data_IF_431704778272
#
_entry.id   IF_431704778272
#
_cell.length_a   1.000
_cell.length_b   1.000
_cell.length_c   1.000
_cell.angle_alpha   90.00
_cell.angle_beta   90.00
_cell.angle_gamma   90.00
#
_symmetry.space_group_name_H-M   'P 1'
#
loop_
_entity.id
_entity.type
_entity.pdbx_description
1 polymer ?
#
# COMPACT_ATOMS: atom_id res chain seq x y z
N UNK A 1 -18.94 -10.80 9.41
CA UNK A 1 -17.75 -10.65 9.38
C UNK A 1 -17.02 -10.02 8.02
N UNK A 2 -16.84 -9.41 7.78
CA UNK A 2 -16.49 -8.82 6.42
C UNK A 2 -15.43 -9.48 5.50
N UNK A 3 -16.02 -9.73 4.46
CA UNK A 3 -15.24 -11.39 3.49
C UNK A 3 -14.06 -10.14 2.74
N UNK A 4 -12.91 -9.93 3.04
CA UNK A 4 -12.14 -9.19 2.72
C UNK A 4 -10.88 -10.28 2.89
N UNK A 5 -10.41 -9.74 1.34
CA UNK A 5 -9.12 -10.91 1.15
C UNK A 5 -8.09 -9.57 0.80
N UNK A 6 -6.71 -10.03 0.52
CA UNK A 6 -5.64 -9.47 0.63
C UNK A 6 -4.50 -10.10 -0.51
N UNK A 7 -4.02 -9.46 -1.70
CA UNK A 7 -2.72 -9.98 -2.40
C UNK A 7 -1.83 -8.83 -1.72
N UNK A 8 -0.69 -9.55 -2.42
CA UNK A 8 0.23 -8.81 -1.97
C UNK A 8 1.82 -9.23 -2.75
N UNK A 9 2.64 -8.15 -3.41
CA UNK A 9 3.45 -8.30 -4.04
C UNK A 9 4.86 -7.38 -2.80
N UNK A 10 5.86 -7.88 -3.68
CA UNK A 10 6.81 -7.69 -3.03
C UNK A 10 8.39 -7.64 -4.31
N UNK A 11 9.07 -6.14 -4.36
CA UNK A 11 9.79 -5.87 -4.80
C UNK A 11 11.35 -5.84 -3.93
N UNK A 12 12.68 -6.13 -4.84
CA UNK A 12 13.60 -6.18 -4.28
C UNK A 12 14.30 -4.70 -3.94
N UNK A 13 13.66 -3.67 -4.32
CA UNK A 13 13.79 -2.53 -4.03
C UNK A 13 13.21 -2.10 -2.67
N UNK A 14 12.24 -2.72 -2.01
CA UNK A 14 11.57 -2.80 -0.61
C UNK A 14 10.97 -2.38 -0.58
N UNK A 15 10.12 -2.04 -2.09
CA UNK A 15 8.28 -1.60 -2.17
C UNK A 15 7.68 -2.88 -2.14
N UNK A 16 6.56 -2.85 -1.07
CA UNK A 16 5.54 -3.88 -0.80
C UNK A 16 4.56 -3.22 -1.38
N UNK A 17 3.34 -3.58 -2.58
CA UNK A 17 2.61 -3.26 -2.56
C UNK A 17 1.07 -4.89 -1.93
N UNK A 18 0.20 -3.96 -1.35
CA UNK A 18 -1.18 -4.35 -0.87
C UNK A 18 -2.30 -4.27 -1.79
N UNK A 19 -3.55 -5.44 -2.40
CA UNK A 19 -4.57 -4.88 -2.57
C UNK A 19 -5.87 -5.41 -1.55
N UNK A 20 -6.29 -4.59 -1.18
CA UNK A 20 -7.74 -5.14 -0.33
C UNK A 20 -8.47 -5.05 -1.01
N UNK A 21 -9.50 -6.41 -0.75
CA UNK A 21 -10.38 -5.93 -1.76
C UNK A 21 -11.65 -6.98 -0.93
N UNK A 22 -13.22 -6.26 -1.10
CA UNK A 22 -14.46 -7.19 -0.61
C UNK A 22 -14.64 -7.90 -1.64
N UNK A 23 -15.21 -8.95 -1.40
CA UNK A 23 -15.65 -9.89 -2.10
C UNK A 23 -17.05 -9.46 -2.55
N UNK A 24 -17.52 -8.84 -1.74
CA UNK A 24 -19.19 -8.94 -1.90
C UNK A 24 -19.41 -7.38 -1.72
N UNK A 25 -18.42 -6.39 -1.57
CA UNK A 25 -18.85 -5.11 -1.72
C UNK A 25 -17.73 -4.53 -2.76
N UNK A 26 -17.77 -4.20 -3.77
CA UNK A 26 -16.68 -3.14 -4.55
C UNK A 26 -16.63 -1.76 -4.30
N UNK A 27 -17.32 -1.28 -3.48
CA UNK A 27 -16.57 0.11 -3.20
C UNK A 27 -15.35 0.10 -1.49
N UNK A 28 -15.33 -1.09 -1.17
CA UNK A 28 -14.17 -1.15 -0.05
C UNK A 28 -13.08 -2.18 -0.60
N UNK A 29 -12.67 -1.06 -2.03
CA UNK A 29 -11.08 -2.26 -2.39
C UNK A 29 -10.69 -1.07 -2.12
N UNK A 30 -8.70 -1.13 -1.90
CA UNK A 30 -7.53 -0.01 -1.95
C UNK A 30 -6.59 -1.02 -2.42
N UNK A 31 -5.22 0.23 -3.06
CA UNK A 31 -4.06 -0.67 -2.62
C UNK A 31 -3.19 0.46 -1.78
N UNK A 32 -2.49 -0.38 -1.39
CA UNK A 32 -1.72 0.04 -0.54
C UNK A 32 0.17 -0.05 -0.62
N UNK A 33 0.91 1.03 -0.35
CA UNK A 33 2.37 1.17 -0.51
C UNK A 33 3.13 1.25 0.73
N UNK A 34 3.90 0.31 0.88
CA UNK A 34 4.94 0.44 2.14
C UNK A 34 6.30 0.31 1.48
N UNK A 35 6.95 1.28 2.50
CA UNK A 35 8.28 0.79 1.74
C UNK A 35 9.46 0.93 3.13
N UNK A 36 10.51 0.05 2.58
CA UNK A 36 11.16 -0.36 4.03
C UNK A 36 11.99 1.13 4.41
N UNK A 37 11.96 1.10 5.43
CA UNK A 37 13.15 1.94 6.17
C UNK A 37 14.34 2.11 5.14
N UNK A 38 15.05 3.34 4.95
CA UNK A 38 16.13 3.76 4.20
C UNK A 38 15.96 4.20 2.75
N UNK A 39 15.01 3.01 2.28
CA UNK A 39 14.86 2.65 0.81
C UNK A 39 14.16 4.31 0.06
N UNK A 40 14.63 4.17 -1.14
CA UNK A 40 13.77 5.76 -1.65
C UNK A 40 12.73 5.48 -2.90
N UNK A 41 11.94 6.67 -2.72
CA UNK A 41 10.46 6.24 -3.49
C UNK A 41 10.84 5.60 -4.46
N UNK A 42 10.08 4.67 -5.34
CA UNK A 42 10.30 4.77 -6.86
C UNK A 42 9.72 6.06 -7.62
N UNK A 43 10.94 5.73 -8.87
CA UNK A 43 10.38 6.93 -9.68
C UNK A 43 8.93 6.96 -10.13
N UNK A 44 8.69 6.05 -10.74
CA UNK A 44 7.50 5.80 -11.24
C UNK A 44 6.39 6.23 -10.07
N UNK A 45 6.41 6.18 -9.11
CA UNK A 45 5.66 6.59 -7.99
C UNK A 45 5.97 8.07 -7.15
N UNK A 46 7.22 8.34 -7.12
CA UNK A 46 7.47 9.41 -7.43
C UNK A 46 6.54 11.02 -7.84
N UNK A 47 5.97 11.89 -6.78
CA UNK A 47 5.28 12.81 -7.50
C UNK A 47 4.04 12.54 -7.23
N UNK A 48 3.47 11.55 -8.22
CA UNK A 48 2.39 10.74 -7.85
C UNK A 48 1.44 10.48 -6.92
N UNK A 49 2.02 9.89 -5.58
CA UNK A 49 1.61 9.84 -4.32
C UNK A 49 2.21 10.37 -3.43
N UNK A 50 1.74 10.80 -2.06
CA UNK A 50 1.94 11.92 -1.03
C UNK A 50 2.79 10.31 0.16
N UNK A 51 3.66 10.25 0.31
CA UNK A 51 4.09 9.20 1.46
C UNK A 51 4.01 9.96 2.62
N UNK A 52 3.23 9.11 3.82
CA UNK A 52 3.43 9.87 4.65
C UNK A 52 4.43 8.45 5.74
N UNK A 53 5.42 9.70 6.70
CA UNK A 53 6.13 8.72 7.46
C UNK A 53 5.66 8.46 8.76
N UNK A 54 5.14 7.33 9.07
CA UNK A 54 4.98 7.08 10.62
C UNK A 54 5.98 6.15 11.07
N UNK A 55 6.84 6.21 12.65
CA UNK A 55 7.69 5.87 13.29
C UNK A 55 6.83 4.94 14.23
N UNK A 56 7.64 3.63 14.10
CA UNK A 56 7.41 2.09 15.01
C UNK A 56 8.06 2.02 15.78
N UNK A 57 7.69 1.55 17.25
CA UNK A 57 7.90 1.28 18.37
C UNK A 57 8.73 -0.28 17.98
N UNK A 58 8.30 -0.75 16.72
CA UNK A 58 9.13 -2.40 16.69
C UNK A 58 9.26 -2.59 15.53
N UNK A 59 8.97 -1.84 14.33
CA UNK A 59 9.87 -1.95 13.04
C UNK A 59 10.34 -0.73 11.97
N UNK A 60 10.75 -0.02 13.16
CA UNK A 60 11.57 1.43 12.58
C UNK A 60 10.59 2.25 12.37
N UNK A 61 11.21 2.95 11.40
CA UNK A 61 10.19 4.14 10.18
C UNK A 61 9.87 3.56 9.05
N UNK A 62 8.14 3.63 9.12
CA UNK A 62 7.51 2.84 7.75
C UNK A 62 6.81 4.13 7.22
N UNK A 63 7.18 3.84 5.76
CA UNK A 63 6.39 4.83 4.38
C UNK A 63 5.47 4.34 3.93
N UNK A 64 4.46 5.02 3.92
CA UNK A 64 3.62 4.34 3.17
C UNK A 64 2.07 5.19 2.48
N UNK A 65 1.68 4.90 1.64
CA UNK A 65 0.87 5.64 0.63
C UNK A 65 -0.55 4.55 0.18
N UNK A 66 -1.42 5.06 0.27
CA UNK A 66 -2.68 4.49 -0.46
C UNK A 66 -3.60 5.40 -1.26
N UNK A 67 -4.08 4.29 -2.27
CA UNK A 67 -5.48 4.92 -3.35
C UNK A 67 -6.36 3.78 -3.56
N UNK A 68 -8.12 4.67 -3.31
CA UNK A 68 -9.06 3.89 -3.62
C UNK A 68 -9.28 3.32 -5.18
N UNK A 69 -9.39 2.16 -5.42
CA UNK A 69 -9.88 1.54 -6.64
C UNK A 69 -11.32 2.12 -6.60
N UNK A 70 -11.76 2.93 -7.92
CA UNK A 70 -13.14 3.45 -8.22
C UNK A 70 -13.96 2.81 -9.21
N UNK A 71 -13.09 2.09 -9.92
CA UNK A 71 -13.90 1.02 -11.12
C UNK A 71 -14.44 -0.38 -10.61
N UNK A 72 -15.38 -0.08 -11.09
CA UNK A 72 -15.74 -1.73 -11.39
C UNK A 72 -14.77 -2.71 -11.90
N UNK A 73 -14.18 -3.57 -11.76
CA UNK A 73 -13.08 -4.64 -12.17
C UNK A 73 -13.44 -5.86 -11.76
#
# INVERSE_FOLDING_TARGET
MENIQFAYVFYEDGLALNVMYTVDDPKKRAVGFKLSEGMEVPQELEGKFKFARQKSKLAGTIRGSFFVIKGEY
#
